data_IF_826303701463
#
_entry.id   IF_826303701463
#
_cell.length_a   1.000
_cell.length_b   1.000
_cell.length_c   1.000
_cell.angle_alpha   90.00
_cell.angle_beta   90.00
_cell.angle_gamma   90.00
#
_symmetry.space_group_name_H-M   'P 1'
#
loop_
_entity.id
_entity.type
_entity.pdbx_description
1 polymer ?
#
# COMPACT_ATOMS: atom_id res chain seq x y z
N UNK A 1 25.42 12.23 15.15
CA UNK A 1 26.44 11.15 14.95
C UNK A 1 25.85 9.97 15.57
N UNK A 2 25.68 10.61 16.65
CA UNK A 2 24.53 9.25 17.54
C UNK A 2 23.66 8.98 17.26
N UNK A 3 22.72 9.58 16.13
CA UNK A 3 21.27 9.06 15.84
C UNK A 3 20.96 7.71 15.73
N UNK A 4 20.10 7.48 15.99
CA UNK A 4 19.68 5.88 16.14
C UNK A 4 18.75 5.93 14.81
N UNK A 5 18.81 5.27 13.58
CA UNK A 5 18.13 4.73 12.38
C UNK A 5 17.53 3.66 11.84
N UNK A 6 16.52 3.32 11.86
CA UNK A 6 16.20 2.44 11.04
C UNK A 6 16.83 2.03 9.53
N UNK A 7 17.06 0.54 9.61
CA UNK A 7 17.38 0.15 8.56
C UNK A 7 17.28 -1.20 7.68
N UNK A 8 16.53 -1.13 6.32
CA UNK A 8 15.75 -2.43 6.52
C UNK A 8 17.24 -3.03 5.00
N UNK A 9 17.99 -4.50 5.56
CA UNK A 9 18.77 -5.06 5.03
C UNK A 9 17.98 -6.48 4.14
N UNK A 10 18.22 -6.30 3.09
CA UNK A 10 18.00 -8.00 1.87
C UNK A 10 19.45 -8.47 1.79
N UNK A 11 19.37 -9.87 2.77
CA UNK A 11 20.25 -10.41 2.90
C UNK A 11 20.04 -11.74 1.96
N UNK A 12 20.98 -12.26 0.86
CA UNK A 12 20.60 -13.61 -0.08
C UNK A 12 21.61 -14.26 0.40
N UNK A 13 21.31 -15.68 1.02
CA UNK A 13 21.73 -16.33 1.94
C UNK A 13 22.33 -17.68 0.95
N UNK A 14 23.47 -18.00 1.24
CA UNK A 14 23.41 -19.03 -0.08
C UNK A 14 23.22 -20.87 1.09
N UNK A 15 23.50 -20.09 2.23
CA UNK A 15 23.51 -20.95 3.45
C UNK A 15 22.46 -21.71 3.56
N UNK A 16 22.21 -22.73 4.54
CA UNK A 16 20.63 -23.32 5.30
C UNK A 16 20.31 -21.91 6.56
N UNK A 17 18.97 -22.18 7.05
CA UNK A 17 18.52 -21.47 8.13
C UNK A 17 19.41 -21.28 9.46
N UNK A 18 20.68 -22.44 9.88
CA UNK A 18 21.44 -22.35 10.77
C UNK A 18 22.24 -20.69 10.26
N UNK A 19 22.30 -20.56 9.42
CA UNK A 19 22.96 -19.21 9.75
C UNK A 19 22.55 -17.76 10.30
N UNK A 20 21.55 -17.79 10.39
CA UNK A 20 19.98 -16.68 10.72
C UNK A 20 20.54 -16.30 12.40
N UNK A 21 21.17 -17.10 12.83
CA UNK A 21 21.42 -17.00 14.28
C UNK A 21 22.54 -16.26 14.70
N UNK A 22 23.50 -16.61 13.18
CA UNK A 22 24.76 -15.98 13.51
C UNK A 22 24.74 -14.54 12.86
N UNK A 23 23.26 -14.43 11.64
CA UNK A 23 22.79 -12.83 11.65
C UNK A 23 22.72 -12.08 12.88
N UNK A 24 21.70 -12.57 13.50
CA UNK A 24 21.15 -11.64 14.91
C UNK A 24 22.20 -11.49 15.51
N UNK A 25 23.29 -12.56 15.89
CA UNK A 25 24.23 -12.69 16.74
C UNK A 25 25.10 -11.49 16.28
N UNK A 26 25.59 -11.17 14.99
CA UNK A 26 26.67 -10.26 14.91
C UNK A 26 25.49 -8.79 15.05
N UNK A 27 24.68 -8.80 14.59
CA UNK A 27 23.93 -7.33 14.55
C UNK A 27 24.11 -7.05 15.94
N UNK A 28 23.71 -7.80 17.20
CA UNK A 28 23.49 -7.49 18.48
C UNK A 28 25.54 -6.96 18.44
N UNK A 29 26.08 -8.04 18.29
CA UNK A 29 27.76 -7.64 18.54
C UNK A 29 28.05 -5.92 17.81
N UNK A 30 27.16 -5.03 17.24
CA UNK A 30 27.59 -4.10 16.55
C UNK A 30 26.51 -3.07 17.12
N UNK A 31 25.95 -3.21 18.26
CA UNK A 31 24.67 -2.77 18.88
C UNK A 31 23.35 -2.42 18.24
N UNK A 32 23.08 -3.46 17.69
CA UNK A 32 21.64 -2.88 16.83
C UNK A 32 20.60 -3.77 17.04
N UNK A 33 19.43 -3.04 16.94
CA UNK A 33 18.28 -3.96 17.96
C UNK A 33 17.53 -4.32 15.89
N UNK A 34 16.93 -5.80 16.16
CA UNK A 34 16.41 -5.94 15.21
C UNK A 34 14.51 -5.82 15.86
N UNK A 35 13.93 -5.17 14.83
CA UNK A 35 12.97 -4.41 14.63
C UNK A 35 11.67 -5.76 14.08
N UNK A 36 12.55 -6.10 12.91
CA UNK A 36 11.19 -7.03 12.10
C UNK A 36 12.23 -8.18 11.29
N UNK A 37 12.07 -9.77 11.44
CA UNK A 37 12.96 -10.34 10.73
C UNK A 37 12.07 -11.32 9.50
N UNK A 38 12.05 -11.47 8.15
CA UNK A 38 11.47 -12.40 7.58
C UNK A 38 12.64 -13.23 6.82
N UNK A 39 11.95 -13.98 6.26
CA UNK A 39 12.89 -15.44 5.68
C UNK A 39 11.77 -15.86 4.42
N UNK A 40 12.50 -15.68 2.86
CA UNK A 40 11.48 -16.66 2.23
C UNK A 40 12.83 -17.67 1.07
N UNK A 41 12.11 -18.66 0.97
CA UNK A 41 12.80 -19.21 -0.30
C UNK A 41 13.03 -18.05 -1.41
N UNK A 42 14.81 -18.69 -1.71
CA UNK A 42 15.12 -17.42 -3.22
C UNK A 42 14.75 -17.55 -4.28
N UNK A 43 14.20 -17.39 -5.19
CA UNK A 43 14.23 -17.59 -6.53
C UNK A 43 15.39 -17.40 -7.25
N UNK A 44 16.48 -16.80 -6.32
CA UNK A 44 17.57 -16.84 -7.05
C UNK A 44 18.94 -18.11 -7.32
N UNK A 45 19.03 -17.98 -8.47
CA UNK A 45 20.00 -19.39 -8.87
C UNK A 45 21.22 -19.11 -7.84
N UNK A 46 21.18 -20.49 -7.12
CA UNK A 46 22.35 -20.46 -6.12
C UNK A 46 22.35 -19.79 -4.33
N UNK A 47 21.08 -19.07 -4.47
CA UNK A 47 20.67 -18.66 -3.27
C UNK A 47 19.74 -19.74 -3.00
N UNK A 48 19.80 -20.12 -1.50
CA UNK A 48 18.87 -20.59 -0.56
C UNK A 48 17.55 -19.77 -0.28
N UNK A 49 17.88 -18.61 0.45
CA UNK A 49 16.69 -17.75 1.38
C UNK A 49 17.05 -16.53 0.94
N UNK A 50 16.21 -15.70 0.65
CA UNK A 50 16.30 -14.00 1.11
C UNK A 50 15.58 -13.81 2.31
N UNK A 51 16.83 -12.89 3.32
CA UNK A 51 15.91 -12.97 4.45
C UNK A 51 16.12 -10.87 4.44
N UNK A 52 15.29 -10.52 4.80
CA UNK A 52 14.55 -9.57 4.88
C UNK A 52 14.76 -9.22 6.47
N UNK A 53 15.39 -8.08 7.00
CA UNK A 53 15.96 -7.56 8.32
C UNK A 53 15.93 -6.05 8.32
N UNK A 54 14.87 -5.83 9.29
CA UNK A 54 14.45 -4.42 10.01
C UNK A 54 15.57 -4.18 11.02
N UNK A 55 16.51 -3.30 10.83
CA UNK A 55 17.37 -2.87 12.14
C UNK A 55 17.21 -1.65 12.81
N UNK A 56 16.87 -1.43 13.58
CA UNK A 56 17.74 -0.04 14.53
C UNK A 56 18.97 0.10 14.75
N UNK A 57 20.08 1.28 14.49
CA UNK A 57 21.02 1.03 15.25
C UNK A 57 21.71 2.69 14.44
N UNK A 58 23.22 2.91 15.00
CA UNK A 58 23.73 3.97 14.54
C UNK A 58 24.34 3.64 13.35
N UNK A 59 24.47 4.72 12.16
CA UNK A 59 24.94 5.11 11.13
C UNK A 59 26.35 4.25 10.81
N UNK A 60 27.08 4.83 11.85
CA UNK A 60 28.55 3.92 12.12
C UNK A 60 28.69 2.38 12.33
N UNK A 61 27.88 1.89 13.63
CA UNK A 61 27.50 0.49 13.23
C UNK A 61 26.95 -0.19 12.02
N UNK A 62 25.85 0.11 11.41
CA UNK A 62 25.36 -0.13 10.66
C UNK A 62 26.09 -0.41 9.11
N UNK A 63 27.19 0.52 9.22
CA UNK A 63 27.93 0.97 7.70
C UNK A 63 29.26 -0.36 8.45
N UNK A 64 29.56 -0.59 9.35
CA UNK A 64 30.22 -2.10 9.91
C UNK A 64 30.03 -2.81 9.62
N UNK A 65 28.44 -3.25 10.58
CA UNK A 65 27.86 -4.51 10.20
C UNK A 65 27.92 -4.62 8.55
N UNK A 66 27.48 -3.95 7.62
CA UNK A 66 27.46 -4.29 6.73
C UNK A 66 28.67 -4.77 5.84
N UNK A 67 29.74 -4.15 5.89
CA UNK A 67 31.05 -4.80 5.49
C UNK A 67 31.17 -5.89 6.55
N UNK A 68 30.96 -6.47 7.62
CA UNK A 68 31.20 -7.62 7.91
C UNK A 68 30.63 -8.55 7.15
N UNK A 69 29.16 -8.16 6.89
CA UNK A 69 28.31 -9.08 6.16
C UNK A 69 29.00 -9.71 4.84
N UNK A 70 29.31 -8.35 4.49
CA UNK A 70 29.40 -8.26 2.65
C UNK A 70 31.21 -8.97 2.66
N UNK A 71 32.06 -9.54 3.90
CA UNK A 71 32.66 -10.32 4.07
C UNK A 71 32.47 -11.78 4.41
N UNK A 72 31.62 -11.87 4.39
CA UNK A 72 31.09 -13.50 4.59
C UNK A 72 30.97 -14.36 3.39
N UNK A 73 31.50 -15.49 3.31
CA UNK A 73 31.04 -15.92 2.05
C UNK A 73 29.69 -17.01 2.00
N UNK A 74 28.75 -16.59 3.40
CA UNK A 74 27.79 -17.38 3.43
C UNK A 74 26.27 -16.67 2.67
N UNK A 75 26.52 -14.85 2.12
CA UNK A 75 25.87 -14.45 1.71
C UNK A 75 26.34 -14.08 -0.22
N UNK A 76 25.14 -14.02 -0.57
CA UNK A 76 25.35 -14.35 -2.47
C UNK A 76 25.27 -12.41 -3.19
N UNK A 77 24.33 -11.99 -1.68
CA UNK A 77 24.12 -10.39 -1.71
C UNK A 77 23.88 -9.79 -0.01
N UNK A 78 24.68 -8.42 -0.50
CA UNK A 78 23.95 -7.60 1.35
C UNK A 78 23.47 -6.71 0.65
N UNK A 79 21.59 -6.37 0.52
CA UNK A 79 21.59 -5.32 -0.01
C UNK A 79 21.08 -4.27 1.13
N UNK A 80 21.27 -2.74 1.36
CA UNK A 80 21.05 -1.73 1.92
C UNK A 80 20.01 -1.18 1.57
N UNK A 81 18.57 -1.11 2.20
CA UNK A 81 17.73 -0.47 1.77
C UNK A 81 17.34 0.62 2.82
N UNK A 82 17.87 1.82 2.90
CA UNK A 82 17.45 2.80 3.43
C UNK A 82 16.29 3.72 3.42
N UNK A 83 15.39 3.93 4.44
CA UNK A 83 14.62 4.65 4.72
C UNK A 83 14.51 5.85 4.33
N UNK A 84 15.95 6.39 4.86
CA UNK A 84 16.69 8.04 5.22
C UNK A 84 17.53 7.95 4.18
N UNK A 85 17.65 8.83 3.13
CA UNK A 85 18.66 9.45 2.68
C UNK A 85 20.58 9.23 2.83
N UNK A 86 20.49 8.30 2.89
CA UNK A 86 21.98 7.44 2.48
C UNK A 86 22.14 7.33 0.96
N UNK A 87 22.33 7.75 -0.02
CA UNK A 87 22.92 7.76 -1.31
C UNK A 87 22.84 6.30 -1.96
N UNK A 88 21.43 6.13 -1.99
CA UNK A 88 21.46 4.85 -2.69
C UNK A 88 20.23 5.47 -4.01
N UNK A 89 20.68 5.32 -5.03
CA UNK A 89 20.15 5.00 -6.52
C UNK A 89 18.66 4.84 -6.79
N UNK A 90 18.15 4.17 -5.84
CA UNK A 90 17.07 3.54 -5.89
C UNK A 90 16.08 4.14 -4.42
N UNK A 91 15.22 4.64 -4.95
CA UNK A 91 13.85 4.97 -4.13
C UNK A 91 13.17 3.89 -3.37
N UNK A 92 12.97 3.85 -2.62
CA UNK A 92 11.91 2.84 -1.66
C UNK A 92 10.79 2.92 -2.38
N UNK A 93 10.16 1.50 -2.43
CA UNK A 93 9.19 1.10 -2.82
C UNK A 93 8.19 0.04 -1.93
N UNK A 94 6.89 -0.63 -1.41
CA UNK A 94 6.58 -1.84 -1.00
C UNK A 94 7.04 -2.67 -1.51
N UNK A 95 7.18 -4.06 -0.77
CA UNK A 95 7.75 -5.17 -1.12
C UNK A 95 6.72 -6.07 -0.55
N UNK A 96 5.65 -5.80 0.40
CA UNK A 96 4.54 -6.90 0.60
C UNK A 96 3.25 -5.64 0.75
N UNK A 97 2.05 -6.27 0.53
CA UNK A 97 0.81 -5.92 -0.08
C UNK A 97 0.59 -4.72 1.47
N UNK A 98 1.28 -5.87 2.50
CA UNK A 98 0.61 -4.32 3.91
C UNK A 98 1.59 -3.74 3.94
N UNK A 99 2.75 -3.08 3.53
CA UNK A 99 3.66 -2.29 3.21
C UNK A 99 2.55 -0.80 2.49
N UNK A 100 1.25 -1.17 2.27
CA UNK A 100 1.08 0.12 1.49
C UNK A 100 0.09 0.44 2.28
N UNK A 101 0.70 0.12 3.98
CA UNK A 101 0.18 1.22 5.14
C UNK A 101 1.00 2.39 5.27
N UNK A 102 2.24 2.01 4.71
CA UNK A 102 3.19 3.52 4.87
C UNK A 102 2.89 4.16 3.74
N UNK A 103 1.58 3.82 2.46
CA UNK A 103 1.97 4.69 1.02
C UNK A 103 0.75 5.35 1.14
N UNK A 104 0.52 6.35 2.31
CA UNK A 104 -0.69 7.22 2.18
C UNK A 104 -0.27 8.72 2.62
N UNK A 105 0.94 8.95 1.21
CA UNK A 105 1.45 10.50 1.17
C UNK A 105 -0.03 11.10 0.46
N UNK A 106 -0.68 12.01 0.76
CA UNK A 106 -1.91 12.95 0.22
C UNK A 106 -1.00 14.24 -0.76
N UNK A 107 -1.55 14.65 -1.55
CA UNK A 107 -1.70 15.65 -2.27
C UNK A 107 -3.16 16.40 -1.83
N UNK A 108 -2.34 17.46 -1.04
CA UNK A 108 -3.06 18.61 -0.19
C UNK A 108 -3.73 19.41 -1.17
N UNK A 109 -3.71 19.42 -2.84
CA UNK A 109 -3.93 20.77 -3.83
C UNK A 109 -5.59 20.53 -4.26
N UNK A 110 -6.14 19.13 -3.16
CA UNK A 110 -7.65 18.82 -4.02
C UNK A 110 -8.66 18.94 -2.67
N UNK A 111 -7.92 19.57 -1.22
CA UNK A 111 -9.24 19.63 -0.15
C UNK A 111 -9.97 20.12 0.11
N UNK A 112 -11.56 20.02 -0.01
CA UNK A 112 -12.12 21.06 -0.49
C UNK A 112 -12.01 22.15 0.33
N UNK A 113 -11.00 21.87 1.82
CA UNK A 113 -11.16 23.25 2.69
C UNK A 113 -9.91 24.16 2.31
N UNK A 114 -9.12 23.45 1.18
CA UNK A 114 -7.92 24.34 0.66
C UNK A 114 -8.18 24.75 -1.14
N UNK A 115 -9.21 24.20 -1.57
CA UNK A 115 -9.39 24.96 -2.58
C UNK A 115 -11.26 25.51 -3.14
N UNK A 116 -10.98 26.94 -3.08
CA UNK A 116 -12.35 28.17 -2.92
C UNK A 116 -13.07 27.62 -3.85
N UNK A 117 -12.20 27.06 -5.33
CA UNK A 117 -13.33 26.97 -6.33
C UNK A 117 -14.23 25.45 -6.51
N UNK A 118 -13.91 24.79 -5.04
CA UNK A 118 -14.69 23.87 -4.49
C UNK A 118 -16.17 24.01 -5.01
N UNK A 119 -17.03 23.57 -5.16
CA UNK A 119 -18.09 23.76 -4.81
C UNK A 119 -18.81 23.33 -3.10
N UNK A 120 -18.23 22.74 -2.61
CA UNK A 120 -18.71 22.36 -1.14
C UNK A 120 -17.79 22.95 -0.43
N UNK A 121 -16.62 24.35 -0.50
CA UNK A 121 -16.01 24.98 0.03
C UNK A 121 -16.82 25.75 1.18
N UNK A 122 -17.71 26.14 0.98
CA UNK A 122 -18.79 26.86 1.80
C UNK A 122 -19.57 26.01 2.71
N UNK A 123 -19.83 24.89 2.07
CA UNK A 123 -20.70 23.81 2.97
C UNK A 123 -20.23 23.32 4.29
N UNK A 124 -20.62 23.50 5.24
CA UNK A 124 -20.07 22.97 6.48
C UNK A 124 -20.27 21.43 6.63
N UNK A 125 -21.68 21.08 6.40
CA UNK A 125 -22.06 19.59 6.86
C UNK A 125 -21.61 18.84 5.55
N UNK A 126 -21.31 19.23 4.41
CA UNK A 126 -20.15 18.69 3.41
C UNK A 126 -19.10 18.33 3.62
N UNK A 127 -18.16 19.22 4.35
CA UNK A 127 -16.86 19.45 4.96
C UNK A 127 -17.07 18.00 6.02
N UNK A 128 -17.39 18.42 7.12
CA UNK A 128 -17.87 17.70 8.13
C UNK A 128 -17.61 16.15 7.42
N UNK A 129 -19.10 16.12 6.50
CA UNK A 129 -19.37 14.46 6.08
C UNK A 129 -18.02 14.01 5.51
N UNK A 130 -17.14 14.78 4.82
CA UNK A 130 -15.78 14.32 3.90
C UNK A 130 -15.01 13.90 4.99
N UNK A 131 -14.75 13.99 6.24
CA UNK A 131 -13.99 14.45 7.13
C UNK A 131 -14.02 13.29 7.76
N UNK A 132 -15.09 13.01 8.02
CA UNK A 132 -15.94 11.46 9.01
C UNK A 132 -15.25 10.42 7.69
N UNK A 133 -15.62 10.13 6.25
CA UNK A 133 -15.50 9.45 5.13
C UNK A 133 -13.78 9.09 5.34
N UNK A 134 -12.75 10.71 5.50
CA UNK A 134 -11.61 10.27 5.24
C UNK A 134 -11.19 9.77 6.57
N UNK A 135 -12.09 9.92 7.95
CA UNK A 135 -11.09 9.23 8.89
C UNK A 135 -11.59 7.96 8.66
N UNK A 136 -12.00 7.51 8.60
CA UNK A 136 -12.64 5.95 8.33
C UNK A 136 -11.54 5.60 7.35
N UNK A 137 -11.07 6.05 6.05
CA UNK A 137 -9.82 5.91 5.50
C UNK A 137 -8.80 5.54 6.00
N UNK A 138 -8.69 6.61 7.31
CA UNK A 138 -7.39 6.64 7.76
C UNK A 138 -7.28 5.30 8.49
N UNK A 139 -8.12 5.27 9.05
CA UNK A 139 -8.16 3.76 10.12
C UNK A 139 -7.89 2.64 9.47
N UNK A 140 -8.07 2.45 8.21
CA UNK A 140 -7.61 0.95 7.34
C UNK A 140 -6.55 0.48 8.10
N UNK A 141 -6.24 -0.76 7.87
CA UNK A 141 -4.97 -1.35 7.87
C UNK A 141 -5.43 -2.57 7.07
N UNK A 142 -4.05 -2.70 6.61
CA UNK A 142 -4.36 -4.12 5.33
C UNK A 142 -4.67 -5.33 6.24
N UNK A 143 -5.73 -6.29 5.53
CA UNK A 143 -6.08 -7.25 6.18
C UNK A 143 -7.55 -7.33 6.78
N UNK A 144 -7.50 -6.05 7.21
CA UNK A 144 -9.30 -5.60 8.14
C UNK A 144 -10.44 -6.18 6.97
N UNK A 145 -11.46 -5.78 6.99
CA UNK A 145 -12.36 -5.87 6.48
C UNK A 145 -13.03 -4.15 5.69
N UNK A 146 -12.94 -3.94 4.96
CA UNK A 146 -13.40 -2.16 4.42
C UNK A 146 -14.87 -1.94 5.15
N UNK A 147 -14.94 -0.82 6.06
CA UNK A 147 -15.81 -0.37 6.72
C UNK A 147 -16.54 -0.05 5.68
N UNK A 148 -18.00 -0.47 6.11
CA UNK A 148 -19.18 0.02 5.18
C UNK A 148 -19.68 1.71 5.80
N UNK A 149 -19.95 2.50 4.56
CA UNK A 149 -20.62 3.75 4.58
C UNK A 149 -22.07 3.35 4.81
N UNK A 150 -22.79 4.52 6.00
CA UNK A 150 -24.04 4.24 5.71
C UNK A 150 -24.61 5.94 5.35
N UNK A 151 -24.47 5.51 3.50
CA UNK A 151 -24.83 7.01 2.65
C UNK A 151 -26.27 7.48 3.01
N UNK A 152 -26.44 8.95 3.02
CA UNK A 152 -27.25 9.51 3.29
C UNK A 152 -28.52 9.55 1.76
N UNK A 153 -30.01 10.06 2.11
CA UNK A 153 -30.89 9.67 0.58
C UNK A 153 -29.98 10.57 -0.01
N UNK A 154 -29.39 11.77 0.41
CA UNK A 154 -28.88 12.74 -0.87
C UNK A 154 -27.80 12.60 -1.53
N UNK A 155 -27.24 11.45 -0.88
CA UNK A 155 -25.88 11.13 -1.37
C UNK A 155 -26.68 9.61 -2.44
N UNK A 156 -27.24 9.52 -1.84
CA UNK A 156 -27.89 8.30 -2.89
C UNK A 156 -28.74 8.55 -4.06
N UNK A 157 -29.31 9.32 -4.31
CA UNK A 157 -30.64 10.35 -4.99
C UNK A 157 -29.05 11.53 -5.79
N UNK A 158 -28.09 11.84 -5.54
CA UNK A 158 -26.67 12.27 -6.47
C UNK A 158 -26.09 10.68 -7.45
N UNK A 159 -26.03 9.90 -6.65
CA UNK A 159 -25.67 8.85 -6.92
C UNK A 159 -26.69 8.16 -7.84
N UNK A 160 -27.79 7.90 -7.86
CA UNK A 160 -28.73 7.76 -9.28
C UNK A 160 -29.12 7.97 -10.57
N UNK A 161 -28.89 9.70 -9.98
CA UNK A 161 -28.45 10.55 -11.53
C UNK A 161 -27.46 10.49 -12.54
N UNK A 162 -26.11 10.35 -11.51
CA UNK A 162 -24.90 9.91 -12.20
C UNK A 162 -25.05 8.46 -13.11
N UNK A 163 -25.38 7.29 -12.50
CA UNK A 163 -25.52 6.05 -12.91
C UNK A 163 -26.21 5.70 -13.67
N UNK A 164 -27.88 6.44 -13.90
CA UNK A 164 -28.79 6.81 -14.94
C UNK A 164 -28.34 7.35 -16.04
N UNK A 165 -27.41 8.28 -16.41
CA UNK A 165 -26.89 8.99 -17.24
C UNK A 165 -25.63 8.33 -17.95
N UNK A 166 -25.04 7.86 -17.20
CA UNK A 166 -23.94 6.94 -17.40
C UNK A 166 -24.44 5.53 -18.08
N UNK A 167 -25.25 4.48 -17.30
CA UNK A 167 -26.00 4.11 -18.23
C UNK A 167 -26.41 4.08 -19.86
N UNK A 168 -27.42 5.12 -19.71
CA UNK A 168 -27.70 5.50 -21.17
C UNK A 168 -26.81 5.88 -22.22
N UNK A 169 -25.42 6.61 -21.81
CA UNK A 169 -24.34 6.56 -22.79
C UNK A 169 -23.27 5.52 -22.97
N UNK A 170 -23.73 4.47 -22.37
CA UNK A 170 -22.37 3.31 -21.99
C UNK A 170 -22.75 2.41 -23.73
N UNK A 171 -23.15 2.16 -23.99
CA UNK A 171 -24.02 1.70 -25.11
C UNK A 171 -22.69 2.09 -26.32
N UNK A 172 -23.02 3.42 -26.75
CA UNK A 172 -22.49 4.08 -27.84
C UNK A 172 -21.16 4.46 -26.98
N UNK A 173 -20.87 4.81 -26.30
CA UNK A 173 -19.47 5.31 -26.06
C UNK A 173 -18.08 4.31 -25.22
N UNK A 174 -18.78 3.03 -24.46
CA UNK A 174 -18.19 2.05 -23.72
C UNK A 174 -17.41 1.13 -24.74
N UNK A 175 -16.28 0.75 -24.18
CA UNK A 175 -15.41 -0.63 -24.43
C UNK A 175 -16.16 -1.48 -24.41
N UNK A 176 -16.05 -3.15 -25.06
CA UNK A 176 -16.39 -4.25 -24.97
C UNK A 176 -16.34 -4.63 -23.22
N UNK A 177 -15.20 -4.68 -22.98
CA UNK A 177 -14.61 -4.97 -21.80
C UNK A 177 -15.40 -4.63 -20.56
N UNK A 178 -15.77 -3.13 -20.93
CA UNK A 178 -16.24 -2.21 -19.85
C UNK A 178 -18.13 -3.02 -19.56
N UNK A 179 -18.55 -2.87 -21.03
CA UNK A 179 -20.16 -3.29 -20.97
C UNK A 179 -20.04 -4.84 -20.57
N UNK A 180 -19.33 -5.91 -20.84
CA UNK A 180 -19.00 -7.35 -19.98
C UNK A 180 -19.50 -7.45 -18.58
N UNK A 181 -18.33 -6.52 -18.00
CA UNK A 181 -17.93 -6.84 -16.03
C UNK A 181 -18.89 -5.77 -16.29
N UNK A 182 -19.57 -4.59 -16.26
CA UNK A 182 -20.68 -3.90 -15.52
C UNK A 182 -22.11 -4.68 -15.72
N UNK A 183 -22.18 -5.16 -16.68
CA UNK A 183 -23.35 -6.32 -16.49
C UNK A 183 -23.19 -7.31 -15.71
N UNK A 184 -21.91 -8.00 -15.32
CA UNK A 184 -21.52 -9.23 -14.26
C UNK A 184 -21.79 -8.37 -13.13
N UNK A 185 -21.26 -6.79 -12.38
CA UNK A 185 -21.78 -6.49 -11.68
C UNK A 185 -23.36 -6.20 -11.10
N UNK A 186 -23.79 -5.74 -11.96
CA UNK A 186 -25.54 -5.50 -12.22
C UNK A 186 -25.85 -7.00 -11.77
N UNK A 187 -25.52 -8.22 -12.41
CA UNK A 187 -26.16 -9.15 -12.58
C UNK A 187 -25.59 -10.07 -10.72
N UNK A 188 -24.59 -9.19 -10.28
CA UNK A 188 -24.16 -9.67 -8.49
C UNK A 188 -25.11 -8.78 -7.42
N UNK A 189 -26.11 -7.51 -7.76
CA UNK A 189 -26.47 -6.41 -6.71
C UNK A 189 -25.51 -5.84 -6.55
N UNK A 190 -24.74 -5.37 -7.32
CA UNK A 190 -23.78 -4.51 -6.62
C UNK A 190 -23.63 -3.38 -7.03
N UNK A 191 -24.09 -3.01 -8.41
CA UNK A 191 -24.10 -1.92 -9.30
C UNK A 191 -25.78 -1.96 -9.33
N UNK A 192 -26.15 -0.57 -8.68
CA UNK A 192 -27.83 -0.47 -8.57
C UNK A 192 -28.05 0.66 -8.92
N UNK A 193 -29.15 1.77 -9.31
CA UNK A 193 -29.24 3.18 -9.42
C UNK A 193 -29.71 3.26 -8.23
N UNK A 194 -30.38 2.53 -7.18
CA UNK A 194 -30.84 3.56 -6.53
C UNK A 194 -29.94 3.42 -4.97
N UNK A 195 -28.72 2.74 -4.66
CA UNK A 195 -28.15 2.53 -3.62
C UNK A 195 -26.00 2.61 -4.01
N UNK A 196 -25.52 3.43 -3.18
CA UNK A 196 -23.78 3.68 -3.65
C UNK A 196 -23.73 1.78 -3.12
N UNK A 197 -22.59 1.62 -3.91
CA UNK A 197 -22.29 0.03 -3.69
C UNK A 197 -21.41 0.04 -2.17
N UNK A 198 -21.08 -0.81 -1.39
CA UNK A 198 -19.85 -0.67 -0.20
C UNK A 198 -18.61 -0.90 -0.89
N UNK A 199 -17.32 -0.86 -0.77
CA UNK A 199 -16.31 -0.93 -0.96
C UNK A 199 -15.79 -2.26 -0.94
N UNK A 200 -15.90 -2.84 0.51
CA UNK A 200 -15.94 -4.26 0.91
C UNK A 200 -16.61 -5.71 -0.75
N UNK A 201 -18.06 -5.24 -0.91
CA UNK A 201 -18.48 -5.98 -1.98
C UNK A 201 -17.66 -6.09 -3.08
N UNK A 202 -17.42 -4.97 -3.86
CA UNK A 202 -17.09 -4.43 -4.78
C UNK A 202 -15.31 -4.81 -4.98
N UNK A 203 -14.93 -4.92 -3.61
CA UNK A 203 -13.53 -5.01 -3.45
C UNK A 203 -13.14 -7.12 -3.68
N UNK A 204 -13.98 -7.76 -2.86
CA UNK A 204 -14.55 -9.39 -2.88
C UNK A 204 -14.89 -9.48 -4.25
N UNK A 205 -15.80 -8.86 -5.04
CA UNK A 205 -15.99 -9.57 -6.57
C UNK A 205 -14.66 -9.15 -7.38
N UNK A 206 -14.04 -7.98 -7.30
CA UNK A 206 -12.32 -8.19 -8.20
C UNK A 206 -11.68 -9.14 -7.77
N UNK A 207 -11.82 -9.20 -6.32
CA UNK A 207 -10.63 -10.51 -6.15
C UNK A 207 -10.94 -11.51 -6.48
N UNK A 208 -11.95 -11.92 -6.80
CA UNK A 208 -12.63 -13.50 -7.20
C UNK A 208 -12.53 -13.72 -8.54
N UNK A 209 -12.48 -12.13 -9.48
CA UNK A 209 -12.42 -12.09 -10.69
C UNK A 209 -10.88 -12.18 -11.51
N UNK A 210 -10.22 -11.38 -10.49
CA UNK A 210 -8.72 -10.88 -11.49
C UNK A 210 -7.75 -11.09 -10.32
N UNK A 211 -8.28 -10.79 -8.99
CA UNK A 211 -7.04 -10.62 -7.99
C UNK A 211 -7.04 -9.71 -7.92
N UNK A 212 -7.68 -8.28 -8.18
CA UNK A 212 -7.83 -6.87 -7.61
C UNK A 212 -8.36 -6.92 -6.47
N UNK A 213 -7.27 -5.95 -5.43
CA UNK A 213 -9.17 -5.48 -4.66
C UNK A 213 -8.87 -4.13 -4.30
N UNK A 214 -9.88 -3.87 -3.38
CA UNK A 214 -9.67 -2.12 -2.76
C UNK A 214 -9.12 -1.99 -1.72
N UNK A 215 -8.68 -0.56 -1.81
CA UNK A 215 -7.95 -0.08 -0.54
C UNK A 215 -8.51 1.26 -0.17
N UNK A 216 -9.29 1.78 0.57
CA UNK A 216 -9.68 3.08 0.95
C UNK A 216 -9.28 4.11 1.10
N UNK A 217 -8.85 5.18 0.60
CA UNK A 217 -8.12 6.55 0.34
C UNK A 217 -8.59 7.30 0.93
N UNK A 218 -8.13 8.44 1.75
CA UNK A 218 -8.56 9.86 2.84
C UNK A 218 -8.70 10.42 1.39
N UNK A 219 -7.84 10.63 0.34
CA UNK A 219 -7.52 11.59 -0.68
C UNK A 219 -6.98 11.25 -1.73
N UNK A 220 -6.14 12.16 -2.02
CA UNK A 220 -5.53 11.87 -3.85
C UNK A 220 -4.14 11.39 -3.32
N UNK A 221 -3.46 10.23 -3.52
CA UNK A 221 -2.27 9.49 -3.33
C UNK A 221 -0.86 10.62 -4.25
N UNK A 222 -0.08 10.58 -3.80
CA UNK A 222 1.33 10.53 -4.89
C UNK A 222 1.31 9.45 -5.85
N UNK A 223 1.70 9.67 -6.94
CA UNK A 223 1.74 9.33 -8.17
C UNK A 223 2.87 7.81 -7.63
N UNK A 224 3.48 8.33 -6.69
CA UNK A 224 4.35 6.94 -6.15
C UNK A 224 3.58 6.32 -6.13
N UNK A 225 3.04 6.15 -4.33
CA UNK A 225 2.03 5.76 -3.55
C UNK A 225 1.20 4.94 -4.33
N UNK A 226 0.10 5.67 -5.15
CA UNK A 226 -0.32 4.91 -6.16
C UNK A 226 -0.39 3.71 -7.20
N UNK A 227 1.04 4.51 -8.03
CA UNK A 227 1.24 3.37 -8.87
C UNK A 227 1.79 2.36 -8.33
N UNK A 228 2.54 2.24 -7.20
CA UNK A 228 3.06 1.44 -5.76
C UNK A 228 1.69 0.25 -5.73
N UNK A 229 0.75 0.92 -5.35
CA UNK A 229 -0.73 -0.08 -4.83
C UNK A 229 -0.89 -1.10 -6.16
N UNK A 230 -0.73 -0.65 -7.13
CA UNK A 230 -1.28 -1.69 -8.40
C UNK A 230 -0.46 -2.46 -8.77
N UNK A 231 1.37 -2.70 -8.28
CA UNK A 231 2.00 -3.64 -8.13
C UNK A 231 1.54 -4.73 -7.53
N UNK A 232 0.70 -4.66 -6.30
CA UNK A 232 -0.01 -5.59 -5.67
C UNK A 232 -1.86 -5.88 -5.99
N UNK A 233 -1.84 -5.20 -7.39
CA UNK A 233 -3.57 -5.35 -7.55
C UNK A 233 -4.88 -5.05 -6.56
N UNK A 234 -4.35 -3.84 -5.85
CA UNK A 234 -4.83 -2.82 -4.77
C UNK A 234 -5.11 -0.95 -6.02
#
# INVERSE_FOLDING_TARGET
>A
EQAIQQAALLLRMRDGMGTLARILKTIDNYNGCVEHLETRPSQAAGVRFDALVKVSMSRINLLQLIRSLRQSTSFAGVDLMSDNNISTKTPWFPRHASDLDNCNHLMTKYEPELDMNHPGFADKDYRERRKQIAEIAFAYKYGDPIPSITYTESENATWQRVFNTVLDLMPKHACREYKAAFGKLQAADIFVPHRIPQLEDVSNFLRKHTGFTLRPAAGLLTARDFLASLAFRV
#
